data_IF_500098719038
#
_entry.id   IF_500098719038
#
_cell.length_a   1.000
_cell.length_b   1.000
_cell.length_c   1.000
_cell.angle_alpha   90.00
_cell.angle_beta   90.00
_cell.angle_gamma   90.00
#
_symmetry.space_group_name_H-M   'P 1'
#
loop_
_entity.id
_entity.type
_entity.pdbx_description
1 polymer ?
#
# COMPACT_ATOMS: atom_id res chain seq x y z
N UNK A 1 -7.35 1.45 -55.01
CA UNK A 1 -8.13 -0.03 -55.06
C UNK A 1 -7.46 -1.11 -54.00
N UNK A 2 -8.77 -1.53 -53.19
CA UNK A 2 -8.15 -2.03 -52.63
C UNK A 2 -7.50 -3.38 -52.30
N UNK A 3 -6.62 -3.83 -51.47
CA UNK A 3 -5.97 -5.49 -51.12
C UNK A 3 -6.60 -5.66 -49.55
N UNK A 4 -7.49 -6.24 -49.60
CA UNK A 4 -7.42 -7.40 -48.87
C UNK A 4 -6.89 -8.20 -48.55
N UNK A 5 -6.43 -8.69 -47.01
CA UNK A 5 -6.35 -9.99 -46.58
C UNK A 5 -7.24 -10.43 -45.92
N UNK A 6 -7.33 -11.53 -46.37
CA UNK A 6 -8.29 -12.78 -45.86
C UNK A 6 -7.37 -13.50 -44.73
N UNK A 7 -8.17 -13.37 -43.70
CA UNK A 7 -7.88 -14.63 -42.33
C UNK A 7 -8.13 -16.05 -42.81
N UNK A 8 -7.10 -16.64 -42.59
CA UNK A 8 -7.11 -18.14 -42.71
C UNK A 8 -8.14 -18.72 -41.33
N UNK A 9 -9.20 -19.09 -41.24
CA UNK A 9 -9.65 -19.90 -40.67
C UNK A 9 -9.43 -20.46 -39.13
N UNK A 10 -10.86 -20.38 -38.61
CA UNK A 10 -10.89 -21.17 -37.08
C UNK A 10 -10.40 -22.78 -37.03
N UNK A 11 -9.75 -23.46 -36.50
CA UNK A 11 -9.47 -24.57 -35.92
C UNK A 11 -10.32 -24.77 -34.88
N UNK A 12 -11.08 -25.60 -34.76
CA UNK A 12 -12.17 -26.42 -33.82
C UNK A 12 -11.33 -27.31 -33.30
N UNK A 13 -10.93 -27.91 -32.27
CA UNK A 13 -10.46 -28.63 -31.79
C UNK A 13 -11.83 -30.34 -31.57
N UNK A 14 -10.76 -31.18 -31.86
CA UNK A 14 -11.26 -32.26 -31.92
C UNK A 14 -11.82 -32.66 -30.10
N UNK A 15 -13.44 -33.25 -30.58
CA UNK A 15 -13.94 -33.95 -29.41
C UNK A 15 -13.42 -35.19 -28.75
N UNK A 16 -13.89 -34.84 -27.52
CA UNK A 16 -13.69 -35.64 -26.14
C UNK A 16 -13.42 -37.26 -26.33
N UNK A 17 -12.20 -37.75 -26.22
CA UNK A 17 -12.29 -39.25 -26.28
C UNK A 17 -12.74 -39.84 -24.63
N UNK A 18 -13.79 -40.40 -24.82
CA UNK A 18 -14.22 -41.26 -23.33
C UNK A 18 -13.46 -42.43 -24.13
N UNK A 19 -13.11 -42.93 -22.69
CA UNK A 19 -11.96 -44.38 -22.29
C UNK A 19 -12.94 -45.05 -22.02
N UNK A 20 -12.57 -46.13 -23.01
CA UNK A 20 -14.33 -47.34 -23.01
C UNK A 20 -13.85 -48.56 -21.50
N UNK A 21 -14.91 -48.82 -21.00
CA UNK A 21 -15.27 -49.61 -19.68
C UNK A 21 -14.82 -50.61 -20.53
N UNK A 22 -13.90 -51.59 -19.52
CA UNK A 22 -13.50 -53.44 -19.65
C UNK A 22 -13.32 -53.47 -18.58
N UNK A 23 -13.78 -54.29 -17.48
CA UNK A 23 -13.69 -56.02 -18.27
C UNK A 23 -14.92 -56.19 -17.14
N UNK A 24 -15.79 -56.87 -16.52
CA UNK A 24 -16.59 -57.91 -15.75
C UNK A 24 -16.43 -59.20 -16.54
N UNK A 25 -16.44 -60.19 -15.06
CA UNK A 25 -16.18 -61.34 -15.40
C UNK A 25 -15.85 -62.28 -13.77
N UNK A 26 -16.69 -63.56 -13.33
CA UNK A 26 -18.18 -63.28 -12.50
C UNK A 26 -17.76 -63.39 -11.27
N UNK A 27 -19.34 -63.83 -10.84
CA UNK A 27 -20.16 -63.98 -9.36
C UNK A 27 -19.17 -64.95 -8.15
N UNK A 28 -19.17 -64.62 -7.08
CA UNK A 28 -19.60 -65.32 -5.89
C UNK A 28 -18.01 -65.15 -4.42
N UNK A 29 -18.40 -64.34 -3.58
CA UNK A 29 -18.96 -64.94 -2.12
C UNK A 29 -19.01 -63.73 -1.18
N UNK A 30 -20.72 -64.20 -0.59
CA UNK A 30 -21.07 -63.97 0.80
C UNK A 30 -20.36 -62.64 1.24
N UNK A 31 -20.85 -62.26 2.29
CA UNK A 31 -20.81 -61.07 3.48
C UNK A 31 -20.36 -60.51 4.51
N UNK A 32 -20.68 -59.90 5.70
CA UNK A 32 -20.75 -58.16 5.32
C UNK A 32 -20.21 -57.52 6.69
N UNK A 33 -19.16 -56.61 5.97
CA UNK A 33 -18.49 -55.87 7.12
C UNK A 33 -18.32 -54.03 6.70
N UNK A 34 -18.86 -53.15 7.14
CA UNK A 34 -18.52 -51.78 7.60
C UNK A 34 -19.01 -50.93 6.24
N UNK A 35 -20.38 -50.15 6.58
CA UNK A 35 -20.01 -49.14 6.34
C UNK A 35 -19.41 -47.89 6.67
N UNK A 36 -17.86 -47.69 6.33
CA UNK A 36 -16.97 -46.54 6.38
C UNK A 36 -17.59 -45.55 5.36
N UNK A 37 -18.00 -44.53 6.00
CA UNK A 37 -18.18 -43.32 5.84
C UNK A 37 -17.10 -42.76 4.48
N UNK A 38 -17.93 -42.84 2.88
CA UNK A 38 -17.41 -42.43 1.62
C UNK A 38 -16.59 -40.39 1.87
N UNK A 39 -15.06 -40.23 2.87
CA UNK A 39 -14.55 -39.09 2.74
C UNK A 39 -14.72 -37.98 1.87
N UNK A 40 -14.81 -37.17 2.80
CA UNK A 40 -14.57 -35.78 2.63
C UNK A 40 -14.49 -35.42 1.66
N UNK A 41 -15.38 -34.74 0.59
CA UNK A 41 -15.24 -34.25 -0.30
C UNK A 41 -14.30 -32.62 -0.44
N UNK A 42 -13.09 -33.17 -1.05
CA UNK A 42 -11.98 -32.25 -1.05
C UNK A 42 -12.66 -31.14 -2.25
N UNK A 43 -12.59 -30.06 -1.61
CA UNK A 43 -13.17 -28.70 -2.17
C UNK A 43 -12.70 -28.47 -3.35
N UNK A 44 -12.98 -28.69 -4.87
CA UNK A 44 -12.72 -28.19 -6.07
C UNK A 44 -11.55 -27.02 -6.48
N UNK A 45 -10.45 -27.68 -7.05
CA UNK A 45 -9.62 -27.02 -7.25
C UNK A 45 -9.58 -25.41 -7.71
N UNK A 46 -9.02 -24.53 -6.88
CA UNK A 46 -9.08 -23.37 -6.88
C UNK A 46 -8.62 -23.22 -8.29
N UNK A 47 -9.20 -22.40 -9.43
CA UNK A 47 -8.39 -22.24 -10.40
C UNK A 47 -7.32 -20.89 -10.31
N UNK A 48 -6.39 -20.92 -10.30
CA UNK A 48 -5.50 -20.08 -10.75
C UNK A 48 -5.09 -19.64 -12.44
N UNK A 49 -4.80 -18.47 -12.30
CA UNK A 49 -4.32 -17.67 -13.90
C UNK A 49 -2.60 -18.84 -13.78
N UNK A 50 -2.49 -18.53 -15.13
CA UNK A 50 -0.73 -19.06 -15.20
C UNK A 50 -0.33 -18.35 -14.82
N UNK A 51 1.22 -18.25 -14.56
CA UNK A 51 2.09 -16.87 -14.15
C UNK A 51 2.42 -16.27 -14.75
N UNK A 52 2.45 -16.79 -16.40
CA UNK A 52 3.04 -15.67 -17.89
C UNK A 52 1.79 -14.68 -17.83
N UNK A 53 0.81 -15.27 -17.69
CA UNK A 53 -0.65 -14.23 -18.01
C UNK A 53 -0.71 -12.66 -16.76
N UNK A 54 -0.24 -13.52 -15.85
CA UNK A 54 -0.28 -12.57 -14.55
C UNK A 54 0.92 -11.89 -14.25
N UNK A 55 2.41 -12.17 -15.46
CA UNK A 55 3.28 -11.19 -15.12
C UNK A 55 3.11 -10.35 -16.47
N UNK A 56 1.92 -10.68 -17.40
CA UNK A 56 1.74 -9.72 -18.47
C UNK A 56 0.88 -8.84 -18.04
N UNK A 57 -0.33 -9.10 -17.41
CA UNK A 57 -1.27 -7.97 -16.76
C UNK A 57 0.00 -7.22 -15.77
N UNK A 58 0.58 -7.25 -14.82
CA UNK A 58 1.49 -6.83 -13.91
C UNK A 58 2.30 -5.76 -14.79
N UNK A 59 2.71 -6.17 -16.19
CA UNK A 59 3.52 -5.28 -17.00
C UNK A 59 2.41 -3.88 -17.48
N UNK A 60 1.47 -4.02 -17.37
CA UNK A 60 0.00 -3.13 -17.68
C UNK A 60 -0.10 -2.06 -16.19
N UNK A 61 0.42 -2.41 -15.41
CA UNK A 61 -0.10 -1.87 -14.31
C UNK A 61 0.76 -0.59 -13.94
N UNK A 62 0.17 0.68 -13.85
CA UNK A 62 1.40 1.95 -14.19
C UNK A 62 1.79 1.55 -12.79
N UNK A 63 3.34 2.67 -12.88
CA UNK A 63 4.35 2.76 -11.48
C UNK A 63 3.45 3.54 -10.30
N UNK A 64 2.36 4.45 -10.63
CA UNK A 64 1.90 4.88 -9.53
C UNK A 64 1.25 3.81 -8.81
N UNK A 65 0.54 3.20 -9.05
CA UNK A 65 -0.21 1.75 -8.78
C UNK A 65 0.92 1.16 -7.96
N UNK A 66 1.50 0.98 -8.89
CA UNK A 66 2.24 -0.39 -7.91
C UNK A 66 3.33 -0.16 -6.73
N UNK A 67 3.57 1.69 -6.48
CA UNK A 67 4.18 1.93 -5.43
C UNK A 67 2.85 1.25 -4.20
N UNK A 68 2.34 1.07 -4.40
CA UNK A 68 1.54 0.87 -2.97
C UNK A 68 1.23 -0.85 -2.66
N UNK A 69 1.78 -1.52 -3.94
CA UNK A 69 1.67 -3.00 -3.85
C UNK A 69 2.36 -3.87 -2.53
N UNK A 70 3.53 -3.19 -2.91
CA UNK A 70 5.19 -3.69 -1.71
C UNK A 70 6.06 -2.88 -1.44
N UNK A 71 6.72 -3.04 -0.14
CA UNK A 71 7.90 -2.51 0.01
C UNK A 71 8.72 -2.29 -0.38
N UNK A 72 9.27 -3.18 -1.45
CA UNK A 72 10.32 -3.12 -2.96
C UNK A 72 9.81 -2.29 -3.92
N UNK A 73 8.75 -1.89 -4.23
CA UNK A 73 7.84 -1.48 -5.24
C UNK A 73 8.17 0.27 -4.86
N UNK A 74 7.86 0.39 -3.49
CA UNK A 74 7.78 1.71 -2.71
C UNK A 74 8.80 2.28 -2.71
N UNK A 75 10.14 1.67 -2.23
CA UNK A 75 11.24 1.75 -2.50
C UNK A 75 11.90 2.52 -3.65
N UNK A 76 11.39 1.29 -5.17
CA UNK A 76 11.54 1.91 -6.32
C UNK A 76 11.37 2.98 -6.79
N UNK A 77 10.20 3.56 -6.25
CA UNK A 77 8.99 4.46 -7.19
C UNK A 77 8.81 5.34 -6.50
N UNK A 78 8.73 5.40 -5.10
CA UNK A 78 7.85 6.62 -4.18
C UNK A 78 8.29 7.96 -4.75
N UNK A 79 9.79 8.15 -4.82
CA UNK A 79 10.29 9.27 -5.31
C UNK A 79 9.42 10.52 -6.15
N UNK A 80 8.71 9.03 -7.41
CA UNK A 80 8.10 9.80 -8.78
C UNK A 80 7.09 10.45 -7.77
N UNK A 81 6.10 9.66 -7.61
CA UNK A 81 5.06 10.02 -6.49
C UNK A 81 4.85 11.45 -5.82
N UNK A 82 6.37 11.21 -5.00
CA UNK A 82 5.90 12.41 -4.39
C UNK A 82 6.57 13.65 -5.08
N UNK A 83 7.21 13.90 -6.57
CA UNK A 83 7.58 14.71 -7.23
C UNK A 83 6.24 15.26 -7.68
N UNK A 84 5.46 14.34 -8.34
CA UNK A 84 3.83 14.42 -8.93
C UNK A 84 3.21 15.09 -7.73
N UNK A 85 2.86 14.72 -6.27
CA UNK A 85 2.34 15.69 -5.53
C UNK A 85 3.26 16.90 -5.09
N UNK A 86 4.03 17.32 -5.46
CA UNK A 86 4.53 18.58 -5.30
C UNK A 86 4.59 19.42 -6.49
N UNK A 87 4.46 19.05 -7.22
CA UNK A 87 4.15 19.67 -8.88
C UNK A 87 2.84 20.09 -9.05
N UNK A 88 2.02 18.82 -8.91
CA UNK A 88 0.31 19.17 -8.47
C UNK A 88 -0.38 20.48 -7.54
N UNK A 89 -0.40 21.03 -7.23
CA UNK A 89 -0.85 22.15 -6.07
C UNK A 89 -2.17 21.19 -5.93
N UNK A 90 -2.99 21.24 -6.89
CA UNK A 90 -4.18 20.15 -6.39
C UNK A 90 -4.38 19.04 -4.89
N UNK A 91 -3.15 18.49 -5.15
CA UNK A 91 -2.91 17.56 -4.20
C UNK A 91 -2.11 17.70 -2.82
N UNK A 92 -2.58 17.58 -1.87
CA UNK A 92 -2.34 18.03 -0.49
C UNK A 92 -1.51 16.95 0.03
N UNK A 93 -0.27 17.16 -0.62
CA UNK A 93 1.37 16.60 0.37
C UNK A 93 0.87 16.38 1.79
N UNK A 94 0.74 17.75 2.54
CA UNK A 94 0.21 17.59 3.92
C UNK A 94 -0.43 16.71 4.27
N UNK A 95 -1.67 16.61 3.45
CA UNK A 95 -2.87 15.50 3.90
C UNK A 95 -2.26 14.36 3.81
N UNK A 96 -1.39 14.05 2.75
CA UNK A 96 -1.00 12.37 2.71
C UNK A 96 0.20 12.46 3.78
N UNK A 97 0.88 13.32 4.35
CA UNK A 97 1.91 13.14 5.50
C UNK A 97 1.00 12.61 6.94
N UNK A 98 0.05 13.37 6.72
CA UNK A 98 -0.79 13.83 8.06
C UNK A 98 -1.59 12.31 8.41
N UNK A 99 -1.93 11.53 7.22
CA UNK A 99 -2.50 10.44 7.27
C UNK A 99 -1.80 9.10 7.23
N UNK A 100 -0.14 9.72 6.56
CA UNK A 100 0.66 8.19 7.43
C UNK A 100 0.72 8.42 8.97
N UNK A 101 0.33 9.47 9.68
CA UNK A 101 0.71 9.15 10.68
C UNK A 101 -0.61 8.67 11.58
N UNK A 102 -1.61 9.43 11.02
CA UNK A 102 -3.08 9.02 11.83
C UNK A 102 -3.18 7.42 11.80
N UNK A 103 -2.40 6.49 10.64
CA UNK A 103 -2.81 5.00 10.73
C UNK A 103 -1.02 4.44 11.57
N UNK A 104 -0.36 5.45 12.13
CA UNK A 104 1.11 5.11 12.37
C UNK A 104 2.15 3.83 11.32
N UNK A 105 1.95 4.36 9.95
CA UNK A 105 2.50 4.13 8.64
C UNK A 105 4.49 4.32 9.03
N UNK A 106 4.39 3.80 9.90
CA UNK A 106 6.34 4.03 10.03
C UNK A 106 7.27 3.69 9.40
N UNK A 107 6.84 2.57 8.30
CA UNK A 107 7.97 2.56 6.92
C UNK A 107 7.88 3.57 6.21
N UNK A 108 6.44 4.18 6.08
CA UNK A 108 6.10 5.49 4.56
C UNK A 108 6.70 6.16 5.15
N UNK A 109 6.55 6.65 6.70
CA UNK A 109 6.92 7.75 7.36
C UNK A 109 8.72 7.74 7.38
N UNK A 110 9.40 6.65 7.84
CA UNK A 110 10.44 6.91 7.80
C UNK A 110 11.07 6.83 6.78
N UNK A 111 10.99 6.76 5.18
CA UNK A 111 11.05 7.49 4.15
C UNK A 111 10.66 8.76 3.70
N UNK A 112 9.66 9.02 4.37
CA UNK A 112 9.05 10.70 3.95
C UNK A 112 9.61 11.55 4.75
N UNK A 113 9.91 11.19 6.03
CA UNK A 113 10.69 11.83 6.80
C UNK A 113 12.59 12.18 6.29
N UNK A 114 13.15 11.11 5.97
CA UNK A 114 14.29 10.87 5.13
C UNK A 114 14.52 12.05 4.42
N UNK A 115 13.49 11.99 3.71
CA UNK A 115 13.27 12.88 2.12
C UNK A 115 13.27 14.54 2.41
N UNK A 116 11.99 14.86 3.55
CA UNK A 116 11.94 16.17 3.07
C UNK A 116 12.25 17.08 5.16
N UNK A 117 13.25 16.27 5.88
CA UNK A 117 13.56 16.71 6.78
C UNK A 117 13.94 17.90 6.71
N UNK A 118 15.32 18.21 5.68
CA UNK A 118 16.09 19.95 5.85
C UNK A 118 14.29 20.75 5.73
N UNK A 119 13.86 20.34 4.53
CA UNK A 119 12.36 21.48 4.01
C UNK A 119 11.26 21.38 4.99
N UNK A 120 10.92 20.40 6.19
CA UNK A 120 10.55 20.60 7.30
C UNK A 120 10.94 21.46 8.22
N UNK A 121 12.39 21.49 7.93
CA UNK A 121 12.41 22.72 9.15
C UNK A 121 12.72 24.16 8.66
N UNK A 122 12.72 24.25 7.37
CA UNK A 122 12.81 25.63 7.07
C UNK A 122 11.14 26.80 7.41
N UNK A 123 11.73 27.66 8.04
CA UNK A 123 10.91 28.46 8.54
C UNK A 123 9.65 28.70 8.25
N UNK A 124 8.30 28.10 8.01
CA UNK A 124 6.83 28.37 7.67
C UNK A 124 6.12 28.36 8.88
N UNK A 125 5.05 29.30 9.09
CA UNK A 125 4.18 28.95 10.12
C UNK A 125 3.09 27.87 9.58
N UNK A 126 2.71 26.73 10.14
CA UNK A 126 2.02 25.61 10.05
C UNK A 126 0.86 25.96 10.70
N UNK A 127 -0.56 26.26 10.78
CA UNK A 127 -1.81 25.69 10.71
C UNK A 127 -2.57 24.94 11.09
N UNK A 128 -2.91 24.03 11.78
CA UNK A 128 -3.25 23.03 12.47
C UNK A 128 -4.67 23.25 13.58
N UNK A 129 -6.14 23.07 14.01
CA UNK A 129 -6.65 23.40 14.46
C UNK A 129 -6.61 25.34 14.79
N UNK A 130 -6.88 24.84 16.38
CA UNK A 130 -6.30 26.22 17.05
C UNK A 130 -4.56 26.78 17.21
N UNK A 131 -4.12 26.10 16.97
CA UNK A 131 -2.32 26.23 17.09
C UNK A 131 -1.65 26.64 15.32
N UNK A 132 -0.97 27.08 16.04
CA UNK A 132 0.40 27.48 14.76
C UNK A 132 1.74 27.39 15.48
N UNK A 133 2.23 26.09 14.43
CA UNK A 133 3.60 25.40 14.68
C UNK A 133 4.51 26.51 13.76
N UNK A 134 5.74 26.55 14.51
CA UNK A 134 6.94 27.35 13.99
C UNK A 134 7.81 26.86 12.57
N UNK A 135 7.46 25.19 12.54
CA UNK A 135 7.92 24.60 11.84
C UNK A 135 6.71 23.18 11.23
N UNK A 136 7.46 22.63 10.71
CA UNK A 136 6.31 21.15 10.18
C UNK A 136 6.59 20.05 11.26
N UNK A 137 7.89 19.72 11.97
CA UNK A 137 7.98 19.02 12.08
C UNK A 137 7.54 18.99 13.56
N UNK A 138 7.36 20.11 14.26
CA UNK A 138 6.49 20.25 15.67
C UNK A 138 5.11 20.08 15.73
N UNK A 139 4.39 20.26 13.98
CA UNK A 139 3.12 19.90 14.03
C UNK A 139 3.54 18.16 13.45
N UNK A 140 4.28 17.80 13.59
CA UNK A 140 4.01 16.41 12.85
C UNK A 140 4.39 16.00 14.54
N UNK A 141 4.97 16.58 15.13
CA UNK A 141 5.03 15.67 16.79
C UNK A 141 4.09 16.04 17.50
N UNK A 142 2.83 16.92 17.21
CA UNK A 142 2.06 16.90 18.06
C UNK A 142 1.00 16.42 17.55
N UNK A 143 0.84 15.97 15.86
CA UNK A 143 -0.19 15.14 15.75
C UNK A 143 -0.06 13.27 16.05
N UNK A 144 1.46 13.14 16.10
CA UNK A 144 1.66 11.51 16.98
C UNK A 144 1.08 11.65 17.68
N UNK A 145 1.22 12.74 19.40
CA UNK A 145 0.75 12.64 20.30
C UNK A 145 -0.79 12.94 20.47
N UNK A 146 -1.43 13.48 19.36
CA UNK A 146 -2.98 13.34 19.39
C UNK A 146 -3.43 12.09 18.81
N UNK A 147 -2.73 11.56 18.13
CA UNK A 147 -3.50 10.33 17.01
C UNK A 147 -2.88 8.69 17.96
N UNK A 148 -1.54 8.68 19.10
CA UNK A 148 -1.14 8.06 19.89
C UNK A 148 0.06 6.89 18.87
N UNK A 149 0.31 7.15 17.82
CA UNK A 149 1.02 7.02 16.73
C UNK A 149 2.48 7.29 17.01
N UNK A 150 2.78 5.60 17.72
CA UNK A 150 3.97 5.77 18.63
C UNK A 150 5.19 5.21 17.55
N UNK A 151 5.04 4.62 16.87
CA UNK A 151 5.84 4.45 15.78
C UNK A 151 6.60 5.28 15.09
N UNK A 152 5.88 6.04 14.41
CA UNK A 152 5.76 7.63 13.72
C UNK A 152 6.76 8.55 14.75
N UNK A 153 6.17 8.55 16.10
CA UNK A 153 6.97 9.47 16.75
C UNK A 153 8.34 9.09 17.18
N UNK A 154 8.86 8.19 17.24
CA UNK A 154 10.01 7.53 17.71
C UNK A 154 10.67 7.45 16.13
N UNK A 155 10.37 7.08 15.50
CA UNK A 155 10.97 8.10 14.16
C UNK A 155 11.20 9.37 14.18
N UNK A 156 10.46 9.99 14.22
CA UNK A 156 10.14 11.70 14.31
C UNK A 156 11.58 12.10 15.49
N UNK A 157 11.29 11.82 16.60
CA UNK A 157 12.39 11.73 17.45
C UNK A 157 14.00 11.16 16.94
N UNK A 158 14.01 10.59 16.80
CA UNK A 158 15.26 10.18 16.24
C UNK A 158 16.03 11.10 14.53
N UNK A 159 15.04 11.35 14.01
CA UNK A 159 15.27 12.70 12.88
C UNK A 159 15.94 13.94 13.68
N UNK A 160 15.01 14.21 14.55
CA UNK A 160 14.70 14.94 15.43
C UNK A 160 16.50 15.27 16.18
N UNK A 161 17.14 14.18 16.99
CA UNK A 161 17.60 14.47 17.55
C UNK A 161 19.35 14.13 16.55
N UNK A 162 18.88 13.46 15.55
CA UNK A 162 19.89 13.57 13.98
C UNK A 162 20.25 14.62 13.80
N UNK A 163 19.10 15.92 13.78
CA UNK A 163 19.18 17.12 13.09
C UNK A 163 20.08 18.24 13.56
N UNK A 164 20.47 17.97 15.20
CA UNK A 164 20.91 18.84 16.16
C UNK A 164 19.96 19.56 16.91
N UNK A 165 18.52 19.89 16.05
CA UNK A 165 17.49 20.90 16.75
C UNK A 165 17.22 20.56 18.12
N UNK A 166 17.44 19.70 18.74
CA UNK A 166 17.86 19.59 20.19
C UNK A 166 18.09 20.68 20.96
N UNK A 167 19.56 20.86 20.86
CA UNK A 167 20.00 22.02 21.17
C UNK A 167 19.02 23.04 21.42
N UNK A 168 18.74 23.47 22.58
CA UNK A 168 17.85 24.92 22.83
C UNK A 168 16.57 24.92 22.42
N UNK A 169 16.06 23.86 22.17
CA UNK A 169 14.62 23.47 22.29
C UNK A 169 14.06 24.10 23.37
N UNK A 170 14.24 24.48 24.70
CA UNK A 170 13.53 24.64 25.59
C UNK A 170 13.23 26.36 25.31
N UNK A 171 13.83 27.15 24.68
CA UNK A 171 14.33 28.12 24.41
C UNK A 171 13.32 28.47 23.45
N UNK A 172 12.98 27.81 22.83
CA UNK A 172 12.35 27.95 21.11
C UNK A 172 10.67 27.98 21.93
N UNK A 173 10.00 29.30 21.01
CA UNK A 173 8.73 28.92 21.10
C UNK A 173 8.08 27.68 19.95
N UNK A 174 7.61 26.88 20.38
CA UNK A 174 7.10 25.69 19.37
C UNK A 174 5.64 25.68 18.56
N UNK A 175 5.07 25.86 19.91
CA UNK A 175 3.39 26.96 19.04
C UNK A 175 2.82 27.94 20.08
N UNK A 176 2.22 28.34 19.17
CA UNK A 176 0.95 29.20 19.63
C UNK A 176 -0.41 29.19 19.68
N UNK A 177 -0.96 29.32 20.69
CA UNK A 177 -2.74 29.20 20.60
C UNK A 177 -3.22 30.34 19.86
N UNK A 178 -4.16 30.39 18.96
CA UNK A 178 -4.91 31.19 18.33
C UNK A 178 -6.13 31.24 19.74
N UNK A 179 -6.00 32.11 19.73
CA UNK A 179 -7.26 32.83 21.10
C UNK A 179 -8.14 33.37 19.92
N UNK A 180 -9.63 33.47 20.23
CA UNK A 180 -11.18 33.75 19.72
C UNK A 180 -11.78 34.48 20.53
N UNK A 181 -11.31 34.97 21.39
CA UNK A 181 -11.78 35.76 22.52
C UNK A 181 -11.59 36.61 22.56
N UNK A 182 -12.34 38.22 22.38
CA UNK A 182 -11.98 39.40 22.42
C UNK A 182 -12.56 39.62 24.23
N UNK A 183 -11.52 40.03 25.35
CA UNK A 183 -11.91 39.52 26.44
C UNK A 183 -13.05 41.32 26.45
N UNK A 184 -14.20 40.90 27.12
CA UNK A 184 -14.82 41.86 27.21
C UNK A 184 -14.73 42.55 28.48
#
# INVERSE_FOLDING_TARGET
>A
MNRVITLPQVITLPQVITLPQVITLPQVITLPQVITLPQVITLPQVITLPEDIVKEIYTFIPKWVKVYLNKKNYLKYHKYIQRKFMRHKFINYDGFVRNIIRNDFDFIFQQTCSENMEQWLLRKPYRYKNKVFSNYMYLLEYLCVETDSTKCRNILHFYIQKSGLKKNQHKKKVSKVIQKEWSN
#
